data_IF_034969282628
#
_entry.id   IF_034969282628
#
_cell.length_a   1.000
_cell.length_b   1.000
_cell.length_c   1.000
_cell.angle_alpha   90.00
_cell.angle_beta   90.00
_cell.angle_gamma   90.00
#
_symmetry.space_group_name_H-M   'P 1'
#
loop_
_entity.id
_entity.type
_entity.pdbx_description
1 polymer ?
#
# COMPACT_ATOMS: atom_id res chain seq x y z
N UNK A 1 36.38 18.12 16.03
CA UNK A 1 35.39 18.41 15.49
C UNK A 1 34.80 16.88 14.17
N UNK A 2 34.99 15.72 15.03
CA UNK A 2 34.06 14.71 14.05
C UNK A 2 33.30 14.27 13.31
N UNK A 3 33.05 14.83 12.35
CA UNK A 3 32.23 14.78 11.45
C UNK A 3 31.68 13.48 11.35
N UNK A 4 30.42 13.48 11.81
CA UNK A 4 29.45 12.02 11.51
C UNK A 4 29.60 11.94 10.24
N UNK A 5 29.62 10.91 9.33
CA UNK A 5 29.44 10.51 8.65
C UNK A 5 28.24 9.63 8.46
N UNK A 6 27.39 10.03 7.43
CA UNK A 6 25.84 9.95 7.29
C UNK A 6 26.15 8.33 6.49
N UNK A 7 25.97 7.63 6.86
CA UNK A 7 25.39 6.16 6.39
C UNK A 7 24.02 6.76 5.59
N UNK A 8 24.14 6.40 4.10
CA UNK A 8 22.34 6.59 3.27
C UNK A 8 21.90 5.71 3.95
N UNK A 9 22.12 4.46 4.67
CA UNK A 9 21.07 3.21 4.61
C UNK A 9 20.27 3.37 6.28
N UNK A 10 20.66 4.25 6.83
CA UNK A 10 20.42 4.17 8.45
C UNK A 10 18.94 5.30 8.18
N UNK A 11 18.27 6.11 7.56
CA UNK A 11 17.12 6.44 7.49
C UNK A 11 15.59 6.20 6.75
N UNK A 12 15.84 4.87 6.31
CA UNK A 12 14.62 4.85 5.55
C UNK A 12 13.70 4.50 6.91
N UNK A 13 12.50 5.04 6.40
CA UNK A 13 11.28 4.13 7.52
C UNK A 13 10.59 2.83 6.61
N UNK A 14 10.61 2.10 8.09
CA UNK A 14 10.23 0.29 8.30
C UNK A 14 9.16 1.14 7.46
N UNK A 15 8.25 0.15 6.15
CA UNK A 15 7.00 0.31 5.64
C UNK A 15 6.56 -0.93 6.79
N UNK A 16 4.91 -0.39 6.73
CA UNK A 16 4.39 -1.20 7.16
C UNK A 16 4.04 -2.74 6.52
N UNK A 17 3.62 -3.69 7.36
CA UNK A 17 3.33 -5.00 6.76
C UNK A 17 2.27 -5.15 6.10
N UNK A 18 1.27 -4.50 7.09
CA UNK A 18 -0.40 -4.90 6.40
C UNK A 18 -0.95 -3.45 6.02
N UNK A 19 -1.20 -3.40 4.80
CA UNK A 19 -1.62 -2.50 4.32
C UNK A 19 -3.66 -2.49 3.91
N UNK A 20 -4.12 -1.29 4.10
CA UNK A 20 -5.53 -1.38 3.91
C UNK A 20 -5.80 -0.38 2.82
N UNK A 21 -6.14 -0.95 1.87
CA UNK A 21 -6.25 0.37 0.58
C UNK A 21 -7.95 0.66 0.77
N UNK A 22 -8.46 2.02 0.62
CA UNK A 22 -9.55 2.48 0.68
C UNK A 22 -10.21 1.96 -0.67
N UNK A 23 -11.51 2.25 -0.90
CA UNK A 23 -12.12 1.63 -1.83
C UNK A 23 -13.71 2.29 -1.56
N UNK A 24 -14.96 2.48 -2.88
CA UNK A 24 -16.35 2.59 -2.69
C UNK A 24 -16.71 1.28 -1.58
N UNK A 25 -16.29 0.29 -1.76
CA UNK A 25 -16.85 -1.24 -1.37
C UNK A 25 -16.61 -1.14 0.10
N UNK A 26 -15.65 -0.36 1.04
CA UNK A 26 -15.20 -0.62 2.18
C UNK A 26 -15.23 0.65 3.30
N UNK A 27 -15.85 1.35 2.06
CA UNK A 27 -16.19 3.11 2.85
C UNK A 27 -16.51 3.08 4.27
N UNK A 28 -17.76 2.35 4.49
CA UNK A 28 -18.23 2.09 5.24
C UNK A 28 -17.63 1.56 6.85
N UNK A 29 -17.11 0.99 6.53
CA UNK A 29 -16.23 0.17 7.49
C UNK A 29 -14.61 1.12 7.60
N UNK A 30 -14.13 1.79 7.44
CA UNK A 30 -13.04 2.28 7.19
C UNK A 30 -12.36 2.36 8.42
N UNK A 31 -13.49 3.70 9.20
CA UNK A 31 -13.04 3.88 10.64
C UNK A 31 -13.06 2.39 11.36
N UNK A 32 -13.68 1.37 11.30
CA UNK A 32 -13.61 0.27 12.34
C UNK A 32 -12.63 -0.20 12.14
N UNK A 33 -12.46 -0.38 10.70
CA UNK A 33 -10.80 -1.24 10.42
C UNK A 33 -10.12 -0.99 10.62
N UNK A 34 -9.60 0.75 10.45
CA UNK A 34 -8.56 1.29 11.37
C UNK A 34 -8.17 1.22 12.67
N UNK A 35 -9.45 1.43 13.22
CA UNK A 35 -9.03 1.04 14.34
C UNK A 35 -8.60 -1.00 14.90
N UNK A 36 -9.36 -1.44 13.89
CA UNK A 36 -8.92 -2.82 14.45
C UNK A 36 -7.48 -3.35 13.38
N UNK A 37 -6.97 -2.45 12.80
CA UNK A 37 -5.62 -2.84 11.85
C UNK A 37 -4.36 -2.89 13.38
N UNK A 38 -3.58 -3.64 13.10
CA UNK A 38 -2.33 -4.13 14.05
C UNK A 38 -1.68 -2.15 14.48
N UNK A 39 -1.16 -1.90 15.03
CA UNK A 39 -0.44 -0.52 15.35
C UNK A 39 0.26 -0.64 14.60
N UNK A 40 0.73 0.05 13.98
CA UNK A 40 1.85 0.67 12.43
C UNK A 40 1.64 -0.05 11.60
N UNK A 41 0.24 0.10 11.14
CA UNK A 41 -1.00 -0.50 9.75
C UNK A 41 0.08 0.51 8.81
N UNK A 42 -0.48 0.16 7.40
CA UNK A 42 -0.36 1.11 6.54
C UNK A 42 -1.89 1.46 6.09
N UNK A 43 -2.09 2.45 5.61
CA UNK A 43 -3.77 2.65 5.27
C UNK A 43 -2.96 4.02 3.94
N UNK A 44 -3.90 3.60 2.82
CA UNK A 44 -4.19 3.82 1.33
C UNK A 44 -4.96 4.83 1.21
N UNK A 45 -5.40 5.97 1.07
CA UNK A 45 -6.53 6.26 0.68
C UNK A 45 -6.33 6.49 -0.63
N UNK A 46 -7.77 6.28 -1.23
CA UNK A 46 -8.14 6.20 -2.68
C UNK A 46 -8.88 7.06 -2.93
N UNK A 47 -10.07 6.59 -2.62
CA UNK A 47 -11.90 7.12 -3.00
C UNK A 47 -11.68 8.24 -4.51
N UNK A 48 -11.86 6.96 -5.05
CA UNK A 48 -11.67 7.64 -6.49
C UNK A 48 -13.04 8.36 -7.21
N UNK A 49 -14.44 7.62 -6.24
CA UNK A 49 -15.61 7.82 -6.56
C UNK A 49 -16.33 9.01 -6.16
N UNK A 50 -15.26 9.79 -4.97
CA UNK A 50 -15.70 11.15 -4.53
C UNK A 50 -15.44 12.53 -5.55
N UNK A 51 -16.01 13.53 -5.67
CA UNK A 51 -15.92 14.49 -6.00
C UNK A 51 -14.78 15.05 -5.28
N UNK A 52 -13.89 16.17 -5.46
CA UNK A 52 -12.33 16.41 -5.09
C UNK A 52 -12.90 16.97 -3.49
N UNK A 53 -14.21 17.92 -3.16
CA UNK A 53 -14.13 18.50 -1.57
C UNK A 53 -14.93 17.66 -0.96
N UNK A 54 -15.62 16.43 -1.29
CA UNK A 54 -15.82 15.48 -0.21
C UNK A 54 -14.85 14.66 0.21
N UNK A 55 -14.15 14.25 -1.32
CA UNK A 55 -13.11 13.24 -0.93
C UNK A 55 -11.80 13.94 0.10
N UNK A 56 -12.13 14.97 -0.37
CA UNK A 56 -10.84 15.92 1.12
C UNK A 56 -11.79 15.91 2.53
N UNK A 57 -12.70 16.11 2.51
CA UNK A 57 -12.89 15.77 3.96
C UNK A 57 -13.31 14.75 4.08
N UNK A 58 -13.65 13.59 3.59
CA UNK A 58 -13.37 12.29 4.13
C UNK A 58 -11.66 11.59 4.17
N UNK A 59 -11.02 12.20 3.69
CA UNK A 59 -9.30 12.00 3.79
C UNK A 59 -9.19 12.60 5.30
N UNK A 60 -9.59 13.42 5.55
CA UNK A 60 -9.33 14.20 6.66
C UNK A 60 -9.66 13.22 7.84
N UNK A 61 -10.89 12.92 8.08
CA UNK A 61 -11.55 12.25 8.77
C UNK A 61 -11.24 11.03 9.02
N UNK A 62 -10.54 10.39 7.94
CA UNK A 62 -10.00 9.09 8.08
C UNK A 62 -8.49 9.07 8.88
N UNK A 63 -7.40 9.86 7.98
CA UNK A 63 -6.26 10.17 8.31
C UNK A 63 -6.08 10.81 9.84
N UNK A 64 -7.14 11.33 10.32
CA UNK A 64 -7.47 11.74 12.01
C UNK A 64 -6.96 10.48 12.70
N UNK A 65 -8.48 9.71 12.32
CA UNK A 65 -8.26 8.33 13.20
C UNK A 65 -7.06 7.44 12.75
N UNK A 66 -5.85 7.10 11.64
CA UNK A 66 -4.83 6.67 11.38
C UNK A 66 -4.22 7.23 11.78
N UNK A 67 -3.75 8.24 12.38
CA UNK A 67 -3.08 8.73 12.79
C UNK A 67 -3.27 8.47 14.51
N UNK A 68 -4.21 8.69 14.80
CA UNK A 68 -4.16 8.35 16.27
C UNK A 68 -3.76 6.57 16.87
N UNK A 69 -3.82 6.02 15.98
CA UNK A 69 -3.70 4.32 15.65
C UNK A 69 -2.65 4.35 15.40
N UNK A 70 -1.44 5.32 14.92
CA UNK A 70 0.10 5.14 14.74
C UNK A 70 -0.05 4.31 13.33
N UNK A 71 -0.82 4.56 12.48
CA UNK A 71 -0.39 4.31 11.08
C UNK A 71 0.38 5.05 10.25
N UNK A 72 0.71 4.38 9.07
CA UNK A 72 1.63 5.30 8.22
C UNK A 72 0.09 6.05 6.90
N UNK A 73 0.15 6.96 6.92
CA UNK A 73 -1.44 7.25 5.77
C UNK A 73 -0.75 7.67 4.32
N UNK A 74 -0.83 6.95 3.24
CA UNK A 74 -0.66 7.61 2.16
C UNK A 74 -1.93 7.97 1.31
N UNK A 75 -1.65 9.12 0.49
CA UNK A 75 -2.32 9.64 -0.29
C UNK A 75 -2.54 9.20 -1.80
N UNK A 76 -2.96 8.84 -2.54
CA UNK A 76 -4.04 8.10 -4.08
C UNK A 76 -3.84 9.74 -4.90
N UNK A 77 -2.72 9.91 -5.72
CA UNK A 77 -2.34 11.34 -6.35
C UNK A 77 -1.65 12.24 -5.79
N UNK A 78 -0.96 13.28 -6.18
CA UNK A 78 -0.76 14.47 -5.61
C UNK A 78 -1.06 15.19 -4.94
N UNK A 79 -2.46 14.97 -4.43
CA UNK A 79 -2.53 16.09 -3.45
C UNK A 79 -1.74 16.31 -2.37
N UNK A 80 -1.76 17.61 -2.03
CA UNK A 80 -0.95 18.00 -0.27
C UNK A 80 -1.87 18.01 0.57
N UNK A 81 -2.65 17.08 0.90
CA UNK A 81 -3.55 17.34 1.99
C UNK A 81 -3.11 15.98 3.27
N UNK A 82 -1.60 16.77 3.22
CA UNK A 82 -0.70 16.48 5.04
C UNK A 82 -0.85 15.42 4.91
N UNK A 83 -0.56 14.33 3.55
CA UNK A 83 -0.50 12.70 4.16
C UNK A 83 1.41 12.46 4.52
N UNK A 84 1.34 11.01 4.67
CA UNK A 84 2.83 10.46 4.68
C UNK A 84 3.92 10.86 3.64
N UNK A 85 2.75 10.23 2.84
CA UNK A 85 3.66 9.80 1.21
C UNK A 85 2.31 10.13 0.49
N UNK A 86 2.89 9.05 -0.92
CA UNK A 86 1.65 9.00 -1.83
C UNK A 86 1.75 7.90 -2.51
N UNK A 87 0.54 7.76 -3.59
CA UNK A 87 0.84 6.56 -4.31
C UNK A 87 0.35 6.69 -5.39
N UNK A 88 0.80 5.94 -6.48
CA UNK A 88 0.00 5.98 -8.14
C UNK A 88 1.55 5.09 -8.98
N UNK A 89 0.75 5.59 -10.23
CA UNK A 89 1.72 4.83 -11.26
C UNK A 89 2.82 5.30 -11.27
N UNK A 90 4.16 4.90 -11.70
CA UNK A 90 5.06 5.60 -11.69
C UNK A 90 5.37 6.62 -12.96
N UNK A 91 4.80 7.34 -13.23
CA UNK A 91 5.11 8.08 -14.62
C UNK A 91 6.13 9.76 -14.41
N UNK A 92 6.81 9.18 -13.49
CA UNK A 92 7.96 10.31 -13.43
C UNK A 92 8.77 10.30 -11.88
N UNK A 93 9.88 10.54 -11.96
CA UNK A 93 10.58 10.63 -10.60
C UNK A 93 9.78 11.47 -9.38
N UNK A 94 10.13 10.90 -8.69
CA UNK A 94 9.50 11.54 -7.06
C UNK A 94 10.06 11.45 -5.58
N UNK A 95 10.25 12.36 -5.15
CA UNK A 95 10.57 12.60 -3.93
C UNK A 95 9.70 12.70 -2.60
N UNK A 96 10.61 12.32 -1.66
CA UNK A 96 9.59 11.93 -0.41
C UNK A 96 9.18 10.14 -0.41
N UNK A 97 8.18 9.93 0.40
CA UNK A 97 7.35 8.32 0.48
C UNK A 97 6.18 8.63 -0.45
N UNK A 98 6.97 7.78 -1.49
CA UNK A 98 6.07 7.26 -3.01
C UNK A 98 5.86 5.76 -3.12
N UNK A 99 4.71 5.40 -2.79
CA UNK A 99 4.75 4.01 -2.92
C UNK A 99 3.90 3.95 -4.30
N UNK A 100 4.69 2.57 -5.16
CA UNK A 100 4.50 2.56 -6.46
C UNK A 100 3.25 1.29 -6.98
N UNK A 101 2.87 1.19 -8.00
CA UNK A 101 2.04 0.38 -8.28
C UNK A 101 2.66 -0.32 -9.46
N UNK A 102 2.74 -1.76 -9.43
CA UNK A 102 3.42 -2.39 -10.82
C UNK A 102 2.41 -3.62 -11.15
N UNK A 103 2.39 -4.18 -12.07
CA UNK A 103 1.41 -5.30 -12.60
C UNK A 103 2.51 -6.21 -13.45
N UNK A 104 3.84 -5.83 -14.12
CA UNK A 104 4.38 -6.38 -15.12
C UNK A 104 5.97 -6.23 -14.61
N UNK A 105 6.83 -7.02 -15.26
CA UNK A 105 8.50 -6.36 -15.22
C UNK A 105 9.06 -4.87 -15.38
N UNK A 106 8.23 -4.60 -16.49
CA UNK A 106 8.95 -3.03 -17.02
C UNK A 106 8.05 -1.83 -15.75
N UNK A 107 6.88 -2.44 -15.43
CA UNK A 107 6.26 -1.37 -14.37
C UNK A 107 7.37 -1.52 -13.12
N UNK A 108 7.53 -2.54 -12.85
CA UNK A 108 8.52 -2.58 -11.40
C UNK A 108 9.65 -2.14 -11.89
N UNK A 109 10.24 -1.88 -12.89
CA UNK A 109 11.71 -1.19 -13.37
C UNK A 109 11.39 0.28 -13.42
N UNK A 110 10.10 0.13 -14.04
CA UNK A 110 9.88 1.99 -13.98
C UNK A 110 9.80 2.66 -12.24
N UNK A 111 8.79 1.75 -11.54
CA UNK A 111 9.11 2.06 -9.84
C UNK A 111 9.86 2.35 -9.65
N UNK A 112 11.28 1.59 -9.44
CA UNK A 112 12.23 1.94 -9.15
C UNK A 112 12.83 2.74 -9.27
N UNK A 113 12.88 3.08 -10.84
CA UNK A 113 14.10 4.51 -11.34
C UNK A 113 12.77 5.82 -10.70
N UNK A 114 11.53 5.57 -10.81
CA UNK A 114 11.01 6.89 -9.96
C UNK A 114 11.18 6.91 -8.64
N UNK A 115 12.41 6.04 -7.92
CA UNK A 115 12.44 6.63 -6.51
C UNK A 115 11.08 5.92 -5.86
N UNK A 116 10.87 4.90 -5.99
CA UNK A 116 9.80 4.42 -4.96
C UNK A 116 10.50 4.10 -3.91
N UNK A 117 9.32 4.33 -2.82
CA UNK A 117 9.76 3.39 -1.78
C UNK A 117 9.28 2.12 -1.20
N UNK A 118 8.40 1.67 -1.83
CA UNK A 118 7.74 0.58 -2.03
C UNK A 118 6.93 0.26 -3.16
N UNK A 119 6.55 -1.04 -3.55
CA UNK A 119 5.97 -1.35 -4.74
C UNK A 119 4.76 -2.49 -4.34
N UNK A 120 3.53 -1.89 -4.89
CA UNK A 120 2.55 -2.86 -4.50
C UNK A 120 2.43 -3.71 -5.90
N UNK A 121 2.97 -4.77 -6.16
CA UNK A 121 2.94 -5.70 -6.80
C UNK A 121 1.18 -6.87 -6.95
N UNK A 122 0.27 -6.31 -8.21
CA UNK A 122 -0.71 -7.12 -8.17
C UNK A 122 -1.11 -7.63 -9.88
N UNK A 123 -2.22 -8.14 -10.03
CA UNK A 123 -3.03 -8.63 -8.85
C UNK A 123 -2.34 -10.17 -8.51
N UNK A 124 -2.16 -10.33 -7.14
CA UNK A 124 -2.03 -11.51 -7.03
C UNK A 124 -2.40 -12.86 -7.50
N UNK A 125 -3.84 -12.91 -6.58
CA UNK A 125 -5.20 -14.10 -6.85
C UNK A 125 -6.35 -13.14 -7.19
N UNK A 126 -7.38 -13.71 -7.68
CA UNK A 126 -8.29 -13.14 -8.06
C UNK A 126 -8.93 -12.43 -7.29
N UNK A 127 -9.54 -11.22 -7.52
CA UNK A 127 -10.12 -10.15 -6.77
C UNK A 127 -11.42 -9.44 -7.47
N UNK A 128 -12.18 -9.26 -6.22
CA UNK A 128 -13.66 -9.08 -6.51
C UNK A 128 -12.96 -7.88 -7.54
N UNK A 129 -11.97 -7.20 -7.44
CA UNK A 129 -11.73 -5.16 -7.99
C UNK A 129 -11.90 -5.54 -8.67
N UNK A 130 -11.15 -6.55 -9.76
CA UNK A 130 -11.14 -6.55 -11.44
C UNK A 130 -11.73 -7.79 -11.41
N UNK A 131 -12.69 -8.60 -11.71
CA UNK A 131 -13.35 -9.82 -12.00
C UNK A 131 -12.42 -9.95 -13.27
N UNK A 132 -12.05 -11.37 -13.54
CA UNK A 132 -11.37 -11.85 -14.49
C UNK A 132 -10.05 -11.12 -15.49
N UNK A 133 -9.72 -10.02 -14.41
CA UNK A 133 -8.54 -10.02 -14.58
C UNK A 133 -7.39 -11.13 -14.27
N UNK A 134 -6.47 -10.66 -15.49
CA UNK A 134 -5.18 -11.90 -15.32
C UNK A 134 -4.24 -12.01 -14.53
N UNK A 135 -4.34 -12.88 -13.74
CA UNK A 135 -3.20 -12.69 -12.25
C UNK A 135 -2.44 -13.26 -12.44
N UNK A 136 -1.30 -12.93 -11.61
CA UNK A 136 0.38 -13.18 -11.48
C UNK A 136 0.33 -14.79 -11.09
N UNK A 137 -0.42 -15.12 -9.52
CA UNK A 137 -0.29 -16.17 -9.05
C UNK A 137 0.88 -16.27 -8.60
N UNK A 138 1.39 -17.53 -7.21
CA UNK A 138 1.86 -17.72 -6.45
C UNK A 138 3.77 -16.92 -7.10
N UNK A 139 3.86 -18.26 -8.24
CA UNK A 139 5.13 -18.34 -8.74
C UNK A 139 5.40 -17.25 -9.15
N UNK A 140 4.87 -16.69 -10.29
CA UNK A 140 5.16 -14.98 -10.50
C UNK A 140 5.63 -13.91 -10.12
N UNK A 141 4.60 -13.58 -9.09
CA UNK A 141 4.64 -13.33 -7.75
C UNK A 141 5.96 -13.28 -7.26
N UNK A 142 6.29 -14.22 -6.63
CA UNK A 142 7.25 -14.19 -5.97
C UNK A 142 8.84 -14.56 -6.87
N UNK A 143 9.01 -14.65 -8.65
CA UNK A 143 9.79 -14.11 -9.46
C UNK A 143 9.76 -12.58 -9.35
N UNK A 144 8.84 -11.63 -9.89
CA UNK A 144 9.09 -10.61 -10.11
C UNK A 144 9.26 -9.57 -8.45
N UNK A 145 8.87 -9.82 -7.77
CA UNK A 145 9.42 -9.52 -6.28
C UNK A 145 10.72 -9.58 -5.55
N UNK A 146 11.57 -11.34 -5.97
CA UNK A 146 12.55 -11.17 -5.43
C UNK A 146 13.72 -9.99 -6.83
N UNK A 147 13.51 -9.91 -7.46
CA UNK A 147 14.06 -8.88 -8.45
C UNK A 147 14.23 -7.71 -7.84
N UNK A 148 13.08 -7.10 -6.80
CA UNK A 148 13.16 -5.52 -6.98
C UNK A 148 14.17 -5.63 -5.74
N UNK A 149 14.96 -4.17 -5.54
CA UNK A 149 15.92 -3.88 -4.61
C UNK A 149 14.67 -2.47 -3.22
N UNK A 150 13.30 -2.58 -3.69
CA UNK A 150 13.16 -2.12 -2.73
C UNK A 150 11.62 -3.08 -2.30
N UNK A 151 11.36 -2.72 -1.12
CA UNK A 151 10.05 -3.63 -0.30
C UNK A 151 9.02 -3.85 -1.57
N UNK A 152 8.57 -5.20 -1.47
CA UNK A 152 6.87 -5.34 -2.61
C UNK A 152 6.04 -5.27 -1.38
N UNK A 153 4.67 -4.99 -1.92
CA UNK A 153 3.68 -5.59 -1.16
C UNK A 153 2.61 -6.33 -1.92
N UNK A 154 2.32 -7.33 -1.72
CA UNK A 154 1.85 -8.16 -2.26
C UNK A 154 -0.09 -7.66 -2.09
N UNK A 155 -0.64 -7.20 -3.53
CA UNK A 155 -1.81 -7.16 -3.36
C UNK A 155 -2.58 -7.84 -4.79
N UNK A 156 -4.07 -7.87 -4.23
CA UNK A 156 -5.19 -8.06 -5.04
C UNK A 156 -5.14 -9.47 -4.82
N UNK A 157 -6.56 -10.06 -4.42
CA UNK A 157 -7.39 -11.06 -3.67
C UNK A 157 -6.23 -11.63 -2.35
N UNK A 158 -5.81 -10.71 -1.95
CA UNK A 158 -5.45 -11.31 -0.31
C UNK A 158 -5.87 -11.58 0.82
N UNK A 159 -5.34 -12.15 1.58
CA UNK A 159 -6.10 -12.57 3.05
C UNK A 159 -5.25 -13.46 3.63
N UNK A 160 -5.54 -13.36 5.03
CA UNK A 160 -4.45 -13.84 5.94
C UNK A 160 -3.91 -15.20 5.26
N UNK A 161 -4.75 -16.30 4.66
CA UNK A 161 -4.70 -17.65 4.07
C UNK A 161 -3.77 -17.48 3.20
N UNK A 162 -4.40 -16.90 2.59
CA UNK A 162 -3.11 -16.61 0.94
C UNK A 162 -2.12 -15.94 1.28
N UNK A 163 -1.53 -15.24 2.14
CA UNK A 163 -0.21 -14.60 2.53
C UNK A 163 0.42 -15.78 3.09
N UNK A 164 0.33 -16.49 4.21
CA UNK A 164 0.82 -17.79 4.24
C UNK A 164 1.14 -18.48 3.12
N UNK A 165 0.03 -18.84 2.39
CA UNK A 165 0.66 -19.85 1.17
C UNK A 165 1.21 -19.13 0.53
N UNK A 166 1.77 -17.81 0.27
CA UNK A 166 2.43 -17.36 -0.74
C UNK A 166 3.94 -17.02 -0.08
N UNK A 167 3.99 -17.40 1.15
CA UNK A 167 5.33 -17.40 1.68
C UNK A 167 5.73 -15.70 1.81
N UNK A 168 4.55 -14.64 2.28
CA UNK A 168 5.29 -13.26 2.14
C UNK A 168 4.80 -12.48 2.76
N UNK A 169 5.22 -11.57 3.75
CA UNK A 169 4.55 -10.77 4.36
C UNK A 169 4.41 -9.80 4.63
N UNK A 170 4.74 -9.12 3.68
CA UNK A 170 3.82 -7.98 3.46
C UNK A 170 2.84 -7.86 2.41
N UNK A 171 1.95 -7.46 3.11
CA UNK A 171 0.47 -7.34 2.00
C UNK A 171 -0.60 -6.39 2.37
N UNK A 172 -1.21 -6.01 1.72
CA UNK A 172 -2.51 -5.67 1.63
C UNK A 172 -3.77 -5.91 0.98
N UNK A 173 -4.74 -5.03 1.35
CA UNK A 173 -6.27 -5.75 0.83
C UNK A 173 -6.81 -4.15 0.75
N UNK A 174 -7.99 -4.73 0.00
CA UNK A 174 -9.66 -3.58 0.31
C UNK A 174 -10.62 -4.45 1.35
N UNK A 175 -10.98 -5.92 0.51
CA UNK A 175 -11.68 -6.92 1.33
C UNK A 175 -10.64 -7.89 2.19
N UNK A 176 -11.16 -8.68 3.18
CA UNK A 176 -10.31 -9.87 3.43
C UNK A 176 -9.73 -9.37 4.82
N UNK A 177 -9.51 -8.13 5.36
CA UNK A 177 -8.90 -7.50 6.30
C UNK A 177 -10.20 -7.53 7.64
N UNK A 178 -11.36 -7.47 7.10
CA UNK A 178 -12.73 -7.77 7.98
C UNK A 178 -13.34 -8.86 8.44
N UNK A 179 -12.92 -10.03 7.90
CA UNK A 179 -13.02 -11.47 8.77
C UNK A 179 -12.03 -11.48 9.99
N UNK A 180 -11.15 -10.86 10.60
CA UNK A 180 -10.67 -11.30 11.30
C UNK A 180 -11.31 -12.55 12.19
N UNK A 181 -11.45 -13.89 11.95
CA UNK A 181 -11.83 -14.78 13.17
C UNK A 181 -10.28 -15.39 13.56
N UNK A 182 -10.59 -14.45 14.43
CA UNK A 182 -9.36 -14.99 15.70
C UNK A 182 -9.91 -15.58 16.03
N UNK A 183 -9.40 -16.66 16.07
CA UNK A 183 -9.43 -18.11 16.73
C UNK A 183 -7.88 -18.09 17.73
#
# INVERSE_FOLDING_TARGET
>A
MTRRQHHPGADRPILPLFWLLSDRRNDXGXETALXXLPTGSGFVFRHYHLDPDTRRARFXELAAIAXQCGHTVILSGDXDWGADGHYGXATRPRDGLFLATAHXXDELAAAVAAGAXGIFLSPVXXTXSHPGAKTLGIDAFXALARQSPVPVIALGGMTHERARELGWSRWGAIDGLGSTNVA
#
